data_IF_003003962589
#
_entry.id   IF_003003962589
#
_cell.length_a   1.000
_cell.length_b   1.000
_cell.length_c   1.000
_cell.angle_alpha   90.00
_cell.angle_beta   90.00
_cell.angle_gamma   90.00
#
_symmetry.space_group_name_H-M   'P 1'
#
loop_
_entity.id
_entity.type
_entity.pdbx_description
1 polymer ?
#
# COMPACT_ATOMS: atom_id res chain seq x y z
N UNK A 1 1.89 -14.06 19.73
CA UNK A 1 1.54 -14.88 18.76
C UNK A 1 3.27 -15.19 17.51
N UNK A 2 3.85 -16.59 17.03
CA UNK A 2 5.11 -16.25 16.50
C UNK A 2 5.20 -16.62 15.27
N UNK A 3 5.07 -15.75 14.03
CA UNK A 3 5.15 -15.55 12.96
C UNK A 3 6.90 -15.91 12.27
N UNK A 4 7.17 -17.09 12.14
CA UNK A 4 8.51 -16.76 10.90
C UNK A 4 8.16 -16.82 9.72
N UNK A 5 8.65 -16.32 8.76
CA UNK A 5 8.46 -16.03 7.89
C UNK A 5 9.89 -15.96 6.75
N UNK A 6 10.37 -17.16 6.14
CA UNK A 6 11.42 -17.08 5.07
C UNK A 6 11.67 -16.21 4.62
N UNK A 7 12.97 -15.80 3.97
CA UNK A 7 13.83 -15.34 2.98
C UNK A 7 13.17 -14.36 1.42
N UNK A 8 12.09 -13.75 2.39
CA UNK A 8 12.00 -12.15 0.95
C UNK A 8 11.43 -10.94 2.06
N UNK A 9 12.38 -10.70 2.57
CA UNK A 9 12.46 -9.49 3.83
C UNK A 9 10.98 -8.53 3.33
N UNK A 10 11.22 -7.98 1.63
CA UNK A 10 10.56 -7.15 1.41
C UNK A 10 9.24 -7.36 1.31
N UNK A 11 8.57 -8.71 0.79
CA UNK A 11 7.96 -9.13 0.66
C UNK A 11 6.91 -9.17 2.24
N UNK A 12 7.74 -9.77 2.79
CA UNK A 12 6.99 -9.81 4.37
C UNK A 12 6.90 -8.44 5.36
N UNK A 13 7.42 -7.25 4.83
CA UNK A 13 7.21 -6.35 5.33
C UNK A 13 6.22 -5.94 4.61
N UNK A 14 5.70 -5.87 3.54
CA UNK A 14 4.87 -5.30 2.85
C UNK A 14 3.36 -5.53 3.03
N UNK A 15 3.36 -7.15 3.03
CA UNK A 15 2.46 -8.04 3.91
C UNK A 15 2.23 -7.24 5.05
N UNK A 16 2.91 -7.45 5.54
CA UNK A 16 2.79 -6.90 7.82
C UNK A 16 2.06 -5.45 7.48
N UNK A 17 2.64 -4.61 6.35
CA UNK A 17 1.93 -3.42 6.03
C UNK A 17 0.47 -3.04 5.66
N UNK A 18 0.13 -3.96 4.84
CA UNK A 18 -1.12 -4.42 4.68
C UNK A 18 -1.96 -4.41 5.40
N UNK A 19 -1.23 -5.28 6.16
CA UNK A 19 -2.59 -6.13 7.07
C UNK A 19 -2.89 -4.88 8.45
N UNK A 20 -1.32 -4.25 8.34
CA UNK A 20 -1.58 -3.09 9.61
C UNK A 20 -2.26 -2.56 9.19
N UNK A 21 -2.63 -1.62 7.75
CA UNK A 21 -3.79 -1.26 6.93
C UNK A 21 -5.44 -1.82 7.46
N UNK A 22 -5.16 -2.60 6.91
CA UNK A 22 -6.58 -3.52 6.96
C UNK A 22 -7.19 -3.47 8.13
N UNK A 23 -5.99 -3.92 9.48
CA UNK A 23 -6.79 -4.03 10.97
C UNK A 23 -6.68 -2.45 11.14
N UNK A 24 -6.23 -1.61 10.93
CA UNK A 24 -6.75 -0.21 11.14
C UNK A 24 -8.22 0.03 10.33
N UNK A 25 -8.01 -0.19 9.33
CA UNK A 25 -9.14 0.24 8.53
C UNK A 25 -10.69 -0.14 9.69
N UNK A 26 -10.33 -1.74 10.04
CA UNK A 26 -11.44 -2.64 10.27
C UNK A 26 -11.71 -2.09 11.93
N UNK A 27 -10.63 -0.75 12.29
CA UNK A 27 -11.36 -0.61 13.58
C UNK A 27 -11.74 1.24 13.13
N UNK A 28 -12.32 1.14 12.42
CA UNK A 28 -12.62 2.32 12.02
C UNK A 28 -11.52 3.55 11.72
N UNK A 29 -10.23 3.39 11.68
CA UNK A 29 -9.49 4.44 11.64
C UNK A 29 -8.78 4.83 9.93
N UNK A 30 -8.68 6.42 10.28
CA UNK A 30 -8.28 6.96 8.45
C UNK A 30 -7.09 6.33 8.06
N UNK A 31 -6.98 5.96 7.56
CA UNK A 31 -5.59 4.96 6.54
C UNK A 31 -5.17 5.81 5.68
N UNK A 32 -4.03 6.45 5.69
CA UNK A 32 -3.14 6.38 4.53
C UNK A 32 -2.62 5.81 3.85
N UNK A 33 -2.59 5.01 2.87
CA UNK A 33 -1.42 4.26 2.04
C UNK A 33 -0.86 4.84 0.97
N UNK A 34 0.39 5.07 1.31
CA UNK A 34 1.58 5.65 0.22
C UNK A 34 2.42 4.33 -0.28
N UNK A 35 2.33 4.04 -1.73
CA UNK A 35 3.15 3.13 -2.40
C UNK A 35 4.28 4.20 -2.55
N UNK A 36 5.53 3.82 -2.70
CA UNK A 36 6.59 4.66 -3.16
C UNK A 36 8.15 3.64 -3.53
N UNK A 37 9.22 3.83 -4.45
CA UNK A 37 10.09 3.22 -4.93
C UNK A 37 9.90 1.72 -5.27
N UNK A 38 10.32 0.27 -4.84
CA UNK A 38 9.61 -0.51 -5.09
C UNK A 38 8.07 -1.04 -5.14
N UNK A 39 8.18 -0.64 -4.08
CA UNK A 39 6.57 -0.88 -4.02
C UNK A 39 5.41 -0.13 -5.21
N UNK A 40 5.75 0.37 -5.97
CA UNK A 40 4.80 0.88 -7.14
C UNK A 40 4.65 -0.01 -7.85
N UNK A 41 5.55 -1.58 -7.93
CA UNK A 41 5.56 -2.27 -8.96
C UNK A 41 4.33 -3.49 -8.47
N UNK A 42 3.58 -3.34 -7.37
CA UNK A 42 2.70 -4.00 -6.75
C UNK A 42 0.99 -3.69 -7.48
N UNK A 43 1.03 -2.53 -7.36
CA UNK A 43 -0.17 -1.37 -8.02
C UNK A 43 -0.24 -1.58 -9.32
N UNK A 44 0.84 -2.41 -10.30
CA UNK A 44 0.81 -3.09 -11.89
C UNK A 44 -0.70 -3.93 -11.54
N UNK A 45 -1.23 -3.78 -13.01
CA UNK A 45 -2.66 -4.52 -13.58
C UNK A 45 -2.27 -5.91 -13.31
N UNK A 46 -0.92 -6.44 -13.39
CA UNK A 46 -0.67 -7.66 -13.81
C UNK A 46 -0.75 -8.49 -12.04
N UNK A 47 -0.51 -9.26 -11.86
CA UNK A 47 -1.15 -10.32 -10.50
C UNK A 47 0.91 -10.62 -10.74
N UNK A 48 1.96 -9.96 -10.04
CA UNK A 48 3.53 -10.69 -9.24
C UNK A 48 3.27 -11.85 -9.12
N UNK A 49 4.42 -12.48 -9.12
CA UNK A 49 4.83 -13.93 -8.73
C UNK A 49 3.75 -13.91 -7.25
N UNK A 50 3.42 -13.11 -6.37
CA UNK A 50 2.97 -13.18 -4.79
C UNK A 50 1.63 -12.74 -5.32
N UNK A 51 0.64 -14.12 -5.89
CA UNK A 51 -0.74 -13.41 -6.52
C UNK A 51 -1.63 -13.46 -5.30
N UNK A 52 -1.18 -13.44 -3.86
CA UNK A 52 -1.99 -13.31 -2.93
C UNK A 52 -2.12 -11.63 -2.43
N UNK A 53 -1.06 -11.32 -2.72
CA UNK A 53 -0.65 -9.74 -2.35
C UNK A 53 -1.32 -8.68 -2.93
N UNK A 54 -1.60 -9.14 -4.69
CA UNK A 54 -2.48 -8.63 -5.61
C UNK A 54 -3.97 -8.79 -4.95
N UNK A 55 -4.44 -9.93 -4.82
CA UNK A 55 -5.82 -9.84 -4.27
C UNK A 55 -6.14 -9.40 -3.21
N UNK A 56 -5.10 -9.21 -1.66
CA UNK A 56 -5.37 -8.52 -0.87
C UNK A 56 -5.66 -6.91 -0.78
N UNK A 57 -4.18 -6.12 -2.24
CA UNK A 57 -4.72 -4.90 -2.23
C UNK A 57 -6.00 -4.64 -3.40
N UNK A 58 -6.84 -5.88 -3.67
CA UNK A 58 -8.18 -5.41 -4.20
C UNK A 58 -9.29 -5.44 -3.38
N UNK A 59 -9.20 -6.27 -2.27
CA UNK A 59 -10.01 -5.71 -1.11
C UNK A 59 -9.92 -5.13 -0.30
N UNK A 60 -8.66 -4.03 -0.53
CA UNK A 60 -8.71 -2.72 -0.02
C UNK A 60 -9.88 -1.64 0.40
N UNK A 61 -10.90 -1.95 -0.30
CA UNK A 61 -12.14 -1.19 -0.87
C UNK A 61 -12.97 -1.21 0.43
N UNK A 62 -13.17 -2.91 0.96
CA UNK A 62 -13.86 -3.40 1.57
C UNK A 62 -13.58 -2.89 3.04
N UNK A 63 -12.43 -2.87 3.62
CA UNK A 63 -11.72 -2.29 4.57
C UNK A 63 -12.07 -1.00 4.83
N UNK A 64 -12.72 0.03 3.83
CA UNK A 64 -12.46 1.10 4.23
C UNK A 64 -11.62 2.21 3.71
N UNK A 65 -10.89 1.45 3.13
CA UNK A 65 -9.58 2.10 2.42
C UNK A 65 -9.89 1.90 1.02
N UNK A 66 -10.46 3.41 0.40
CA UNK A 66 -11.06 3.34 -0.60
C UNK A 66 -10.13 3.89 -1.64
N UNK A 67 -8.75 4.42 -1.25
CA UNK A 67 -7.55 4.60 -2.23
C UNK A 67 -6.22 5.02 -1.58
N UNK A 68 -5.40 4.53 -2.35
CA UNK A 68 -4.28 4.74 -1.87
C UNK A 68 -3.20 5.73 -3.01
N UNK A 69 -2.32 5.91 -2.41
CA UNK A 69 -1.48 7.26 -2.97
C UNK A 69 -0.14 6.44 -3.63
N UNK A 70 0.65 7.02 -4.38
CA UNK A 70 1.78 6.85 -5.09
C UNK A 70 2.53 8.21 -5.19
N UNK A 71 3.95 7.77 -4.49
CA UNK A 71 4.63 8.57 -4.26
C UNK A 71 5.96 8.69 -5.78
N UNK A 72 5.88 9.87 -6.42
CA UNK A 72 6.70 9.87 -7.44
C UNK A 72 7.03 8.76 -8.05
N UNK A 73 5.82 8.46 -8.80
CA UNK A 73 5.46 7.63 -10.08
C UNK A 73 5.96 7.99 -11.27
N UNK A 74 6.78 7.09 -11.84
CA UNK A 74 7.83 7.38 -13.35
C UNK A 74 6.63 7.79 -14.03
N UNK A 75 7.46 8.99 -15.42
CA UNK A 75 5.67 8.83 -16.32
C UNK A 75 6.79 7.72 -16.98
N UNK A 76 5.18 7.54 -17.59
CA UNK A 76 5.45 5.84 -18.32
C UNK A 76 5.51 4.66 -17.90
N UNK A 77 5.02 4.45 -16.35
CA UNK A 77 4.92 3.08 -16.03
C UNK A 77 4.15 2.66 -15.98
N UNK A 78 4.16 1.47 -16.01
CA UNK A 78 2.69 0.13 -16.42
C UNK A 78 1.69 1.02 -16.33
N UNK A 79 0.33 0.22 -16.79
CA UNK A 79 -0.71 0.14 -16.13
C UNK A 79 -1.33 0.08 -15.08
N UNK A 80 -1.69 0.80 -14.19
CA UNK A 80 -1.93 0.39 -12.82
C UNK A 80 -3.12 -0.05 -12.79
N UNK A 81 -3.40 -1.19 -11.99
CA UNK A 81 -4.48 -1.84 -11.29
C UNK A 81 -6.03 -0.97 -11.62
N UNK A 82 -6.90 -1.34 -11.67
CA UNK A 82 -8.84 -0.23 -12.05
C UNK A 82 -9.64 -0.33 -11.52
N UNK A 83 -9.08 -1.99 -10.46
CA UNK A 83 -9.84 -2.15 -9.06
C UNK A 83 -9.59 -1.45 -7.83
N UNK A 84 -8.75 -0.32 -7.85
CA UNK A 84 -8.78 0.53 -6.34
C UNK A 84 -8.57 1.93 -7.08
N UNK A 85 -9.06 2.79 -6.72
CA UNK A 85 -8.60 3.99 -6.79
C UNK A 85 -6.88 4.20 -6.15
N UNK A 86 -6.11 4.84 -7.78
CA UNK A 86 -5.01 5.45 -7.12
C UNK A 86 -5.04 6.75 -7.40
N UNK A 87 -4.64 7.45 -6.72
CA UNK A 87 -3.70 8.77 -6.61
C UNK A 87 -2.46 9.20 -6.65
N UNK A 88 -1.82 10.02 -7.49
CA UNK A 88 -0.33 10.27 -7.18
C UNK A 88 -0.29 11.02 -6.30
N UNK A 89 0.66 11.34 -5.34
CA UNK A 89 0.92 12.27 -4.38
C UNK A 89 2.54 13.02 -4.34
N UNK A 90 2.41 14.24 -4.89
CA UNK A 90 3.31 15.08 -4.19
C UNK A 90 4.69 14.54 -3.08
N UNK A 91 5.87 15.10 -2.91
CA UNK A 91 6.86 15.17 -1.66
C UNK A 91 6.46 15.73 -0.79
N UNK A 92 5.61 17.03 -1.22
CA UNK A 92 5.41 18.29 -0.29
C UNK A 92 4.13 17.54 0.46
N UNK A 93 2.68 17.05 -0.68
CA UNK A 93 1.55 16.22 0.21
C UNK A 93 1.60 15.30 1.21
N UNK A 94 2.88 14.51 0.77
CA UNK A 94 3.29 13.15 1.61
C UNK A 94 4.06 14.01 2.64
N UNK A 95 4.70 14.91 2.91
CA UNK A 95 5.36 15.77 3.98
C UNK A 95 4.34 15.69 5.02
N UNK A 96 3.25 16.61 4.52
CA UNK A 96 1.85 17.29 4.74
C UNK A 96 1.10 16.25 5.73
N UNK A 97 0.84 14.95 5.04
CA UNK A 97 0.05 14.27 5.64
C UNK A 97 1.07 13.38 6.80
N UNK A 98 2.31 13.11 6.48
CA UNK A 98 3.08 12.20 7.64
C UNK A 98 2.92 13.49 9.16
N UNK A 99 2.84 14.42 8.43
CA UNK A 99 3.14 15.47 9.94
C UNK A 99 1.79 15.75 10.57
N UNK A 100 0.74 15.57 9.81
CA UNK A 100 -0.60 15.61 10.18
C UNK A 100 -0.89 14.16 10.88
N UNK A 101 -0.27 13.05 10.35
CA UNK A 101 -0.58 11.73 10.80
C UNK A 101 -0.13 11.15 12.05
N UNK A 102 -0.78 10.98 12.99
CA UNK A 102 -0.68 10.16 14.41
C UNK A 102 0.25 9.05 14.39
N UNK A 103 0.43 8.51 13.50
CA UNK A 103 1.09 7.79 13.24
C UNK A 103 1.79 7.12 12.32
N UNK A 104 2.93 7.13 11.87
CA UNK A 104 3.60 6.97 10.16
C UNK A 104 4.30 5.62 10.40
N UNK A 105 4.48 4.20 9.92
CA UNK A 105 4.97 3.21 9.83
C UNK A 105 5.47 2.98 8.24
N UNK A 106 6.86 2.52 8.11
CA UNK A 106 7.45 2.66 6.83
C UNK A 106 7.91 1.69 6.77
N UNK A 107 7.40 0.71 5.70
CA UNK A 107 8.29 -0.56 5.64
C UNK A 107 9.26 -1.13 4.34
#
# INVERSE_FOLDING_TARGET
MTLSGGDDPAGTALRAGVDLALAAGAFGQSVTLVFCGKGLALLSNKPQTNGDLFRLLGSLPYYEIEQVHTLNLPPGSKPLREDLTILPMTGEEWSAAASDADIVVNY
#
